data_IF_585263949686
#
_entry.id   IF_585263949686
#
_cell.length_a   1.000
_cell.length_b   1.000
_cell.length_c   1.000
_cell.angle_alpha   90.00
_cell.angle_beta   90.00
_cell.angle_gamma   90.00
#
_symmetry.space_group_name_H-M   'P 1'
#
loop_
_entity.id
_entity.type
_entity.pdbx_description
1 polymer ?
#
# COMPACT_ATOMS: atom_id res chain seq x y z
N UNK A 1 -13.47 26.94 20.51
CA UNK A 1 -14.23 27.73 19.46
C UNK A 1 -13.29 26.40 18.16
N UNK A 2 -14.19 25.05 17.87
CA UNK A 2 -13.29 23.93 16.63
C UNK A 2 -13.69 24.61 15.38
N UNK A 3 -12.58 25.00 15.31
CA UNK A 3 -12.63 25.67 13.33
C UNK A 3 -12.63 24.50 12.78
N UNK A 4 -14.00 24.23 12.49
CA UNK A 4 -14.54 22.91 11.58
C UNK A 4 -13.85 23.82 9.74
N UNK A 5 -12.73 22.92 9.85
CA UNK A 5 -12.27 22.92 8.59
C UNK A 5 -13.40 22.45 7.13
N UNK A 6 -13.24 23.69 6.16
CA UNK A 6 -14.65 23.73 5.38
C UNK A 6 -14.04 22.69 4.59
N UNK A 7 -12.94 22.06 4.60
CA UNK A 7 -12.36 21.43 3.23
C UNK A 7 -12.69 19.57 3.30
N UNK A 8 -13.63 19.39 2.97
CA UNK A 8 -13.89 18.05 2.70
C UNK A 8 -12.52 17.41 2.15
N UNK A 9 -12.04 16.51 2.17
CA UNK A 9 -10.72 15.66 1.83
C UNK A 9 -11.41 14.53 0.86
N UNK A 10 -10.96 14.95 -0.49
CA UNK A 10 -11.85 14.14 -1.46
C UNK A 10 -11.39 12.47 -1.12
N UNK A 11 -10.29 12.40 -0.66
CA UNK A 11 -9.57 10.75 -0.43
C UNK A 11 -10.55 10.41 1.47
N UNK A 12 -11.13 11.37 1.96
CA UNK A 12 -11.45 10.28 3.56
C UNK A 12 -11.99 9.24 3.12
N UNK A 13 -12.59 8.62 2.36
CA UNK A 13 -12.83 6.71 2.46
C UNK A 13 -12.03 6.50 2.44
N UNK A 14 -11.45 6.69 1.22
CA UNK A 14 -9.58 5.85 1.16
C UNK A 14 -8.86 5.87 2.22
N UNK A 15 -8.58 6.74 3.73
CA UNK A 15 -8.30 7.05 4.49
C UNK A 15 -9.16 6.16 5.62
N UNK A 16 -10.52 6.65 5.77
CA UNK A 16 -10.84 5.46 6.89
C UNK A 16 -10.87 3.86 6.73
N UNK A 17 -10.73 3.63 5.33
CA UNK A 17 -10.49 2.50 4.99
C UNK A 17 -8.64 2.02 5.38
N UNK A 18 -8.32 2.38 5.16
CA UNK A 18 -6.99 2.32 5.34
C UNK A 18 -6.38 2.09 6.85
N UNK A 19 -6.81 3.16 7.60
CA UNK A 19 -7.04 3.22 9.49
C UNK A 19 -7.41 1.85 9.51
N UNK A 20 -8.46 2.05 9.24
CA UNK A 20 -10.09 0.11 9.73
C UNK A 20 -8.73 -0.56 9.70
N UNK A 21 -8.20 -1.21 8.30
CA UNK A 21 -7.35 -2.26 8.38
C UNK A 21 -5.98 -1.63 9.25
N UNK A 22 -5.16 -0.62 9.87
CA UNK A 22 -4.36 -0.57 10.06
C UNK A 22 -4.67 -0.94 12.02
N UNK A 23 -5.71 -0.69 12.09
CA UNK A 23 -5.80 -1.04 13.69
C UNK A 23 -5.84 -2.33 13.96
N UNK A 24 -6.36 -2.98 12.62
CA UNK A 24 -6.18 -4.35 13.38
C UNK A 24 -4.87 -4.57 13.65
N UNK A 25 -3.89 -4.09 14.00
CA UNK A 25 -2.62 -4.38 14.28
C UNK A 25 -2.22 -3.04 15.12
N UNK A 26 -1.64 -3.71 16.52
CA UNK A 26 -1.12 -3.22 17.24
C UNK A 26 0.11 -2.33 17.63
N UNK A 27 0.20 -1.48 18.39
CA UNK A 27 2.25 -0.93 18.19
C UNK A 27 2.65 -1.67 18.73
N UNK A 28 2.02 -2.82 19.74
CA UNK A 28 3.00 -3.55 20.19
C UNK A 28 3.56 -4.97 18.69
N UNK A 29 2.83 -5.44 18.34
CA UNK A 29 2.77 -5.94 17.28
C UNK A 29 3.68 -5.32 16.67
N UNK A 30 4.16 -4.29 16.05
CA UNK A 30 4.73 -3.24 15.29
C UNK A 30 6.61 -3.02 15.84
N UNK A 31 6.33 -2.88 17.21
CA UNK A 31 7.50 -2.92 17.94
C UNK A 31 7.81 -4.17 18.45
N UNK A 32 7.55 -6.07 18.40
CA UNK A 32 7.91 -6.87 18.50
C UNK A 32 8.38 -6.98 17.26
N UNK A 33 7.86 -6.88 16.13
CA UNK A 33 8.59 -7.53 14.61
C UNK A 33 9.66 -6.34 14.52
N UNK A 34 10.07 -5.25 14.94
CA UNK A 34 11.11 -4.68 15.03
C UNK A 34 12.27 -5.12 16.12
N UNK A 35 11.86 -5.06 16.84
CA UNK A 35 13.03 -6.15 17.75
C UNK A 35 13.33 -7.51 17.70
N UNK A 36 12.47 -7.90 17.03
CA UNK A 36 12.94 -9.41 16.58
C UNK A 36 13.57 -9.02 15.67
N UNK A 37 13.33 -8.11 14.88
CA UNK A 37 14.13 -7.88 13.36
C UNK A 37 13.15 -8.99 12.45
N UNK A 38 11.95 -9.33 12.74
CA UNK A 38 11.23 -10.13 12.20
C UNK A 38 10.34 -9.58 11.30
N UNK A 39 9.68 -10.00 10.14
CA UNK A 39 8.89 -9.40 9.06
C UNK A 39 7.55 -9.35 9.18
N UNK A 40 6.92 -8.55 9.03
CA UNK A 40 5.70 -8.57 9.53
C UNK A 40 4.70 -8.82 8.56
N UNK A 41 4.69 -10.22 8.29
CA UNK A 41 3.79 -10.83 7.36
C UNK A 41 2.30 -11.01 7.52
N UNK A 42 1.97 -10.50 8.64
CA UNK A 42 0.02 -10.86 8.87
C UNK A 42 0.23 -9.26 8.43
N UNK A 43 0.67 -8.46 8.51
CA UNK A 43 0.04 -7.20 8.60
C UNK A 43 0.35 -6.63 6.61
N UNK A 44 1.24 -7.16 6.27
CA UNK A 44 1.52 -7.25 4.38
C UNK A 44 0.73 -8.26 3.93
N UNK A 45 0.40 -9.21 4.25
CA UNK A 45 -0.72 -9.82 3.93
C UNK A 45 -2.26 -9.33 3.64
N UNK A 46 -2.24 -8.83 4.92
CA UNK A 46 -3.75 -8.33 4.77
C UNK A 46 -3.81 -6.90 4.08
N UNK A 47 -2.92 -5.91 3.66
CA UNK A 47 -2.87 -5.05 2.42
C UNK A 47 -2.66 -5.79 1.41
N UNK A 48 -2.55 -6.79 1.39
CA UNK A 48 -2.25 -7.55 0.26
C UNK A 48 -3.03 -8.34 -0.43
N UNK A 49 -4.02 -9.09 0.42
CA UNK A 49 -5.63 -9.43 0.00
C UNK A 49 -6.50 -8.22 -0.02
N UNK A 50 -6.34 -7.19 0.63
CA UNK A 50 -6.78 -6.11 0.60
C UNK A 50 -6.77 -5.39 -0.79
N UNK A 51 -5.36 -5.57 -1.58
CA UNK A 51 -5.60 -4.79 -2.92
C UNK A 51 -4.57 -3.12 -2.77
N UNK A 52 -4.07 -3.16 -1.68
CA UNK A 52 -3.64 -1.83 -0.75
C UNK A 52 -1.87 -1.47 -1.78
N UNK A 53 -1.18 -2.66 -1.66
CA UNK A 53 -0.25 -2.62 -2.60
C UNK A 53 0.07 -3.04 -3.96
N UNK A 54 -1.31 -2.79 -4.68
CA UNK A 54 -1.50 -3.26 -5.78
C UNK A 54 -1.93 -1.77 -6.46
N UNK A 55 -2.07 -0.58 -5.75
CA UNK A 55 -2.81 0.83 -6.10
C UNK A 55 -2.31 1.32 -7.36
N UNK A 56 -0.83 1.05 -7.51
CA UNK A 56 -0.70 1.50 -8.99
C UNK A 56 -0.63 0.61 -10.37
N UNK A 57 -0.81 -0.24 -10.22
CA UNK A 57 -1.15 -1.48 -10.91
C UNK A 57 -2.14 -1.13 -11.64
N UNK A 58 -2.30 -0.95 -13.00
CA UNK A 58 -3.42 -0.81 -13.55
C UNK A 58 -4.52 -2.57 -13.78
N UNK A 59 -5.53 -2.03 -14.06
CA UNK A 59 -6.64 -3.05 -13.65
C UNK A 59 -6.59 -3.87 -14.51
N UNK A 60 -5.97 -3.82 -16.32
CA UNK A 60 -5.79 -5.15 -16.75
C UNK A 60 -4.47 -5.84 -16.41
N UNK A 61 -3.65 -5.65 -15.16
CA UNK A 61 -2.74 -6.72 -14.80
C UNK A 61 -3.15 -6.82 -13.47
N UNK A 62 -4.44 -7.14 -13.21
CA UNK A 62 -5.00 -7.38 -11.88
C UNK A 62 -4.68 -6.09 -10.63
N UNK A 63 -4.48 -5.33 -10.94
CA UNK A 63 -3.88 -3.77 -9.96
C UNK A 63 -5.54 -2.83 -9.54
N UNK A 64 -5.48 -2.04 -8.71
CA UNK A 64 -6.03 -1.18 -8.65
C UNK A 64 -6.37 0.11 -9.29
N UNK A 65 -5.18 0.61 -10.25
CA UNK A 65 -5.81 1.42 -11.06
C UNK A 65 -5.49 2.62 -10.51
N UNK A 66 -5.15 2.94 -9.11
CA UNK A 66 -5.75 4.28 -8.45
C UNK A 66 -4.86 5.42 -8.69
N UNK A 67 -3.70 5.32 -9.79
CA UNK A 67 -2.93 6.54 -9.33
C UNK A 67 -1.96 6.78 -8.44
N UNK A 68 -1.14 7.95 -8.63
CA UNK A 68 0.15 8.32 -7.79
C UNK A 68 -0.48 8.69 -6.51
N UNK A 69 -1.29 9.90 -6.98
CA UNK A 69 -2.08 10.52 -5.47
C UNK A 69 -2.32 9.73 -4.48
N UNK A 70 -3.52 9.05 -5.12
CA UNK A 70 -3.71 7.31 -4.00
C UNK A 70 -3.04 6.78 -3.28
N UNK A 71 -1.93 6.28 -4.25
CA UNK A 71 -0.46 5.66 -3.49
C UNK A 71 -0.23 6.06 -2.73
N UNK A 72 0.04 7.44 -2.71
CA UNK A 72 1.04 8.33 -1.62
C UNK A 72 0.17 8.53 -0.20
N UNK A 73 -1.33 8.32 -0.73
CA UNK A 73 -2.41 8.69 0.76
C UNK A 73 -1.90 7.00 1.50
N UNK A 74 -2.28 6.07 0.82
CA UNK A 74 -1.65 4.55 1.09
C UNK A 74 -0.02 4.68 1.85
N UNK A 75 0.62 5.08 1.06
CA UNK A 75 1.71 5.20 2.15
C UNK A 75 1.90 5.77 3.47
N UNK A 76 1.76 7.42 3.23
CA UNK A 76 1.16 8.19 4.30
C UNK A 76 0.41 7.65 5.26
N UNK A 77 -1.00 7.23 5.42
CA UNK A 77 -1.19 6.42 6.12
C UNK A 77 -0.75 5.33 6.82
N UNK A 78 -0.50 4.83 6.13
CA UNK A 78 0.12 3.32 6.74
C UNK A 78 1.56 4.04 7.80
N UNK A 79 2.40 4.71 7.36
CA UNK A 79 3.59 5.66 8.23
C UNK A 79 2.11 6.28 9.19
N UNK A 80 1.73 6.80 9.56
CA UNK A 80 0.92 7.43 10.07
C UNK A 80 0.05 6.53 11.50
N UNK A 81 0.05 5.63 11.08
CA UNK A 81 -0.76 4.10 11.84
C UNK A 81 0.36 3.19 12.83
N UNK A 82 1.36 4.37 12.70
CA UNK A 82 2.93 3.56 13.31
C UNK A 82 3.64 2.15 12.32
N UNK A 83 2.72 1.77 11.32
CA UNK A 83 3.46 0.53 10.74
C UNK A 83 4.55 1.28 9.67
N UNK A 84 5.55 0.59 9.57
CA UNK A 84 6.73 0.92 8.36
C UNK A 84 6.24 0.66 6.90
N UNK A 85 6.31 1.66 6.17
CA UNK A 85 5.28 1.72 5.08
C UNK A 85 6.72 1.51 3.85
N UNK A 86 7.72 0.93 4.25
CA UNK A 86 8.85 0.71 3.85
C UNK A 86 8.39 0.00 2.42
N UNK A 87 8.11 -1.43 3.20
CA UNK A 87 7.45 -2.44 1.48
C UNK A 87 6.64 -1.79 0.48
N UNK A 88 5.62 -0.92 0.88
CA UNK A 88 4.80 0.11 0.07
C UNK A 88 5.30 0.78 -0.61
N UNK A 89 6.32 1.62 0.03
CA UNK A 89 7.27 2.23 -0.93
C UNK A 89 8.16 1.80 -2.11
N UNK A 90 8.68 0.50 -1.21
CA UNK A 90 9.31 -0.33 -2.45
C UNK A 90 8.56 -0.90 -3.46
N UNK A 91 7.15 -1.03 -2.97
CA UNK A 91 6.36 -1.86 -4.41
C UNK A 91 6.15 -0.14 -5.92
N UNK A 92 6.24 0.35 -4.69
CA UNK A 92 5.25 1.59 -5.45
C UNK A 92 6.52 2.42 -6.42
N UNK A 93 7.90 2.33 -5.90
CA UNK A 93 8.85 2.76 -7.29
C UNK A 93 9.33 1.65 -8.18
N UNK A 94 9.50 0.01 -7.63
CA UNK A 94 9.11 -0.65 -8.62
C UNK A 94 8.56 -1.34 -9.54
N UNK A 95 6.82 -1.01 -9.22
CA UNK A 95 6.16 -0.95 -10.08
C UNK A 95 5.90 0.65 -10.91
N UNK A 96 6.29 1.49 -10.11
CA UNK A 96 6.59 2.69 -11.19
C UNK A 96 7.69 3.00 -12.19
N UNK A 97 8.86 2.31 -11.91
CA UNK A 97 9.80 2.42 -12.91
C UNK A 97 9.59 1.00 -13.72
N UNK A 98 8.68 -0.63 -13.68
CA UNK A 98 8.33 -0.83 -14.25
C UNK A 98 7.25 -0.72 -15.42
N UNK A 99 6.32 -0.01 -14.77
CA UNK A 99 5.20 0.91 -15.97
C UNK A 99 6.31 1.78 -17.14
N UNK A 100 6.65 2.47 -16.47
CA UNK A 100 7.11 3.64 -17.54
C UNK A 100 8.35 3.12 -18.22
N UNK A 101 9.27 2.26 -17.63
CA UNK A 101 10.74 1.80 -18.96
C UNK A 101 10.27 0.15 -19.00
N UNK A 102 9.68 -0.42 -18.84
CA UNK A 102 9.20 -2.13 -18.92
C UNK A 102 8.65 -1.97 -20.40
N UNK A 103 9.26 -2.77 -20.92
CA UNK A 103 8.28 -3.34 -22.39
C UNK A 103 7.02 -4.00 -21.88
N UNK A 104 5.97 -4.44 -23.01
CA UNK A 104 5.08 -5.24 -22.99
C UNK A 104 5.19 -6.67 -22.16
N UNK A 105 6.19 -7.27 -22.94
CA UNK A 105 6.80 -8.48 -22.15
C UNK A 105 7.18 -8.50 -20.58
N UNK A 106 7.87 -7.45 -20.29
CA UNK A 106 8.10 -7.49 -19.24
C UNK A 106 6.67 -7.34 -18.08
N UNK A 107 6.09 -6.39 -18.42
CA UNK A 107 5.15 -5.90 -17.80
C UNK A 107 3.98 -7.45 -17.60
N UNK A 108 4.12 -8.08 -18.63
CA UNK A 108 3.02 -8.84 -18.14
C UNK A 108 3.46 -10.22 -18.07
N UNK A 109 4.79 -10.41 -17.85
CA UNK A 109 5.69 -11.32 -16.93
C UNK A 109 5.85 -11.33 -15.89
N UNK A 110 5.64 -9.74 -15.30
CA UNK A 110 5.76 -9.39 -13.90
C UNK A 110 3.84 -9.06 -13.00
N UNK A 111 3.45 -8.22 -13.27
CA UNK A 111 2.36 -8.38 -12.90
C UNK A 111 0.92 -9.90 -13.06
N UNK A 112 0.94 -10.39 -14.26
CA UNK A 112 -0.15 -11.01 -14.73
C UNK A 112 0.44 -12.58 -13.84
N UNK A 113 1.67 -13.35 -13.26
CA UNK A 113 1.56 -14.67 -12.39
C UNK A 113 1.70 -13.91 -11.17
N UNK A 114 1.44 -12.59 -10.45
CA UNK A 114 1.49 -12.43 -9.18
C UNK A 114 0.08 -12.58 -8.73
N UNK A 115 0.01 -13.63 -7.73
CA UNK A 115 -0.99 -13.55 -6.60
C UNK A 115 0.10 -12.15 -6.01
N UNK A 116 -0.80 -11.12 -5.76
CA UNK A 116 -0.53 -10.39 -5.29
C UNK A 116 0.33 -9.26 -3.96
N UNK A 117 0.95 -10.94 -3.53
CA UNK A 117 1.62 -11.15 -2.55
C UNK A 117 2.75 -11.39 -2.67
N UNK A 118 3.89 -11.36 -3.51
CA UNK A 118 4.97 -11.32 -3.98
C UNK A 118 5.85 -10.70 -4.68
N UNK A 119 5.80 -9.46 -4.25
CA UNK A 119 6.85 -8.54 -4.87
C UNK A 119 7.70 -8.11 -3.36
N UNK A 120 8.64 -8.99 -3.21
CA UNK A 120 9.80 -8.48 -2.30
C UNK A 120 11.07 -8.30 -3.26
#
# INVERSE_FOLDING_TARGET
MTVRTIYSDPHDDLRAALRALCAEFSDDYHRNNGRNRTYPVKSIDARTKGGWLSAMIPEKFGGSGLGLTKASIVMEGTNRCGCNAGHCHGQMYNVGTLLRYGSAEQKFATFLPLPLARCV
#
